data_IF_319950912908
#
_entry.id   IF_319950912908
#
_cell.length_a   1.000
_cell.length_b   1.000
_cell.length_c   1.000
_cell.angle_alpha   90.00
_cell.angle_beta   90.00
_cell.angle_gamma   90.00
#
_symmetry.space_group_name_H-M   'P 1'
#
loop_
_entity.id
_entity.type
_entity.pdbx_description
1 polymer ?
#
# COMPACT_ATOMS: atom_id res chain seq x y z
N UNK A 1 3.81 9.95 -35.05
CA UNK A 1 3.98 8.95 -33.84
C UNK A 1 4.83 9.68 -33.13
N UNK A 2 4.61 9.88 -32.43
CA UNK A 2 5.76 10.42 -31.23
C UNK A 2 6.11 9.31 -29.84
N UNK A 3 7.20 8.88 -30.33
CA UNK A 3 8.16 7.74 -29.12
C UNK A 3 8.44 8.41 -27.53
N UNK A 4 7.59 8.29 -27.22
CA UNK A 4 8.05 9.19 -25.93
C UNK A 4 9.46 8.88 -25.24
N UNK A 5 10.52 9.13 -25.24
CA UNK A 5 11.85 9.07 -24.35
C UNK A 5 11.34 8.47 -22.88
N UNK A 6 11.67 7.54 -22.87
CA UNK A 6 12.02 6.92 -21.25
C UNK A 6 13.78 7.05 -21.40
N UNK A 7 13.38 7.48 -20.02
CA UNK A 7 14.79 7.48 -19.37
C UNK A 7 15.69 8.54 -18.81
N UNK A 8 14.90 9.74 -18.75
CA UNK A 8 15.61 10.70 -18.02
C UNK A 8 15.55 11.17 -16.73
N UNK A 9 14.88 10.42 -16.10
CA UNK A 9 14.74 10.85 -14.64
C UNK A 9 14.95 8.98 -13.67
N UNK A 10 16.06 9.00 -13.07
CA UNK A 10 16.03 8.12 -12.25
C UNK A 10 14.17 7.33 -11.81
N UNK A 11 13.91 6.16 -12.32
CA UNK A 11 12.42 6.13 -11.36
C UNK A 11 12.27 5.77 -9.94
N UNK A 12 12.05 6.99 -9.60
CA UNK A 12 11.94 7.10 -7.98
C UNK A 12 10.94 5.95 -7.41
N UNK A 13 11.08 4.73 -6.93
CA UNK A 13 10.63 3.97 -6.56
C UNK A 13 9.86 4.22 -5.08
N UNK A 14 8.42 3.66 -4.84
CA UNK A 14 7.78 4.10 -3.91
C UNK A 14 8.23 3.66 -2.55
N UNK A 15 9.31 2.81 -1.93
CA UNK A 15 10.20 2.50 -1.21
C UNK A 15 11.67 2.97 -0.83
N UNK A 16 11.92 4.16 -1.75
CA UNK A 16 13.28 4.57 -1.73
C UNK A 16 13.36 5.91 -0.75
N UNK A 17 14.46 5.67 -0.21
CA UNK A 17 14.76 6.95 0.89
C UNK A 17 15.25 6.00 1.90
N UNK A 18 15.16 5.02 2.51
CA UNK A 18 15.25 4.05 3.64
C UNK A 18 15.33 2.93 3.63
N UNK A 19 15.79 1.76 4.52
CA UNK A 19 15.75 0.32 4.54
C UNK A 19 15.13 -0.08 5.98
N UNK A 20 15.10 0.44 6.35
CA UNK A 20 14.11 0.11 7.84
C UNK A 20 12.62 0.11 7.36
N UNK A 21 11.86 -0.25 6.31
CA UNK A 21 10.40 -0.15 6.44
C UNK A 21 9.96 -1.60 6.95
N UNK A 22 8.94 -1.06 7.86
CA UNK A 22 7.69 -1.76 8.54
C UNK A 22 6.69 -2.71 7.66
N UNK A 23 6.43 -4.10 7.60
CA UNK A 23 4.83 -3.75 7.17
C UNK A 23 4.28 -4.65 7.95
N UNK A 24 2.87 -4.25 8.73
CA UNK A 24 1.75 -4.75 9.29
C UNK A 24 0.81 -4.83 8.64
N UNK A 25 -0.10 -6.36 8.32
CA UNK A 25 -1.01 -6.41 7.63
C UNK A 25 -1.64 -7.39 8.67
N UNK A 26 -3.39 -7.78 8.55
CA UNK A 26 -4.19 -8.49 10.00
C UNK A 26 -3.96 -7.45 11.10
N UNK A 27 -4.21 -6.21 10.92
CA UNK A 27 -4.22 -5.25 12.15
C UNK A 27 -4.97 -5.75 13.09
N UNK A 28 -4.68 -6.07 14.33
CA UNK A 28 -5.71 -6.77 15.58
C UNK A 28 -5.99 -5.38 16.88
N UNK A 29 -5.05 -4.84 16.86
CA UNK A 29 -4.71 -4.08 17.88
C UNK A 29 -5.30 -2.23 17.81
N UNK A 30 -6.19 -1.88 17.67
CA UNK A 30 -7.16 -0.41 17.07
C UNK A 30 -7.11 0.70 18.36
N UNK A 31 -6.53 0.31 19.27
CA UNK A 31 -6.79 1.30 20.44
C UNK A 31 -5.17 2.85 20.00
N UNK A 32 -4.51 2.46 19.41
CA UNK A 32 -3.49 3.46 19.07
C UNK A 32 -3.39 4.15 17.99
N UNK A 33 -4.31 3.74 16.67
CA UNK A 33 -4.81 4.67 15.55
C UNK A 33 -5.56 5.58 15.81
N UNK A 34 -5.51 6.80 14.89
CA UNK A 34 -6.31 8.10 14.84
C UNK A 34 -8.18 7.95 15.06
N UNK A 35 -8.49 8.99 15.77
CA UNK A 35 -9.68 8.62 16.13
C UNK A 35 -10.80 8.31 14.99
N UNK A 36 -10.38 8.53 13.76
CA UNK A 36 -11.14 8.69 12.62
C UNK A 36 -11.24 7.13 12.32
N UNK A 37 -10.41 6.27 12.32
CA UNK A 37 -9.98 4.56 12.15
C UNK A 37 -10.62 4.24 13.16
N UNK A 38 -10.68 4.76 14.57
CA UNK A 38 -11.74 4.14 15.66
C UNK A 38 -13.12 3.64 15.70
N UNK A 39 -13.59 5.16 15.12
CA UNK A 39 -15.28 5.63 14.93
C UNK A 39 -15.97 4.30 13.51
N UNK A 40 -14.79 4.92 13.03
CA UNK A 40 -15.67 4.63 11.35
C UNK A 40 -15.58 2.88 11.42
N UNK A 41 -14.39 2.08 12.29
CA UNK A 41 -14.35 0.83 11.16
C UNK A 41 -13.54 0.28 9.96
N UNK A 42 -13.56 1.76 9.29
CA UNK A 42 -12.70 1.81 7.88
C UNK A 42 -11.31 1.76 8.35
N UNK A 43 -10.66 0.46 8.06
CA UNK A 43 -9.60 0.26 8.16
C UNK A 43 -8.85 -0.41 6.87
N UNK A 44 -7.20 0.44 6.64
CA UNK A 44 -6.26 0.01 5.45
C UNK A 44 -6.02 -1.79 6.04
N UNK A 45 -6.21 -2.57 4.56
CA UNK A 45 -5.75 -3.93 5.17
C UNK A 45 -3.96 -3.75 5.38
N UNK A 46 -3.40 -3.31 5.16
CA UNK A 46 -1.57 -3.23 5.15
C UNK A 46 -1.33 -1.68 6.23
N UNK A 47 -0.42 -1.19 6.80
CA UNK A 47 0.26 -0.63 7.01
C UNK A 47 1.97 -0.70 6.50
N UNK A 48 2.54 0.38 5.92
CA UNK A 48 3.91 0.14 5.63
C UNK A 48 4.93 1.37 6.29
N UNK A 49 5.58 1.40 7.07
CA UNK A 49 6.10 2.70 7.68
C UNK A 49 7.81 2.29 7.86
N UNK A 50 7.86 3.94 7.98
CA UNK A 50 9.65 3.80 8.26
C UNK A 50 9.68 4.58 9.42
N UNK A 51 10.20 3.77 11.02
CA UNK A 51 10.52 4.47 12.14
C UNK A 51 11.04 5.76 12.04
N UNK A 52 12.39 5.38 10.96
CA UNK A 52 13.52 6.63 10.99
C UNK A 52 13.20 7.92 10.36
N UNK A 53 12.40 7.35 9.43
CA UNK A 53 11.76 8.38 8.46
C UNK A 53 10.80 9.04 8.24
N UNK A 54 10.06 8.15 9.57
CA UNK A 54 8.34 9.07 9.72
C UNK A 54 7.47 8.77 8.30
N UNK A 55 7.62 8.14 7.68
CA UNK A 55 6.93 7.56 6.33
C UNK A 55 6.33 7.16 6.70
N UNK A 56 4.74 7.07 6.32
CA UNK A 56 3.42 5.63 6.40
C UNK A 56 2.74 5.83 5.29
N UNK A 57 2.42 4.89 4.76
CA UNK A 57 2.03 4.04 3.66
C UNK A 57 0.77 3.26 4.46
N UNK A 58 -0.14 3.42 3.72
CA UNK A 58 -1.98 2.98 3.83
C UNK A 58 -1.89 2.21 2.26
N UNK A 59 -2.57 1.15 2.37
CA UNK A 59 -2.77 0.16 1.63
C UNK A 59 -4.13 -0.17 1.57
N UNK A 60 -5.28 -0.15 1.01
CA UNK A 60 -6.87 -0.75 0.54
C UNK A 60 -6.22 -1.79 -0.26
N UNK A 61 -6.86 -3.26 -0.01
CA UNK A 61 -6.77 -4.07 -1.11
C UNK A 61 -8.36 -3.94 -1.95
N UNK A 62 -8.50 -3.65 -3.16
CA UNK A 62 -10.20 -3.58 -4.06
C UNK A 62 -9.62 -4.88 -4.59
N UNK A 63 -10.80 -5.88 -4.19
CA UNK A 63 -10.93 -7.09 -4.80
C UNK A 63 -11.52 -6.23 -6.50
N UNK A 64 -10.52 -7.07 -7.62
CA UNK A 64 -10.77 -6.61 -8.76
C UNK A 64 -12.22 -7.27 -8.88
N UNK A 65 -13.23 -7.10 -9.24
CA UNK A 65 -14.72 -8.06 -9.58
C UNK A 65 -13.67 -9.22 -10.43
N UNK A 66 -13.71 -9.98 -10.45
CA UNK A 66 -13.25 -10.97 -11.43
C UNK A 66 -14.56 -11.51 -12.27
N UNK A 67 -14.81 -11.11 -13.13
CA UNK A 67 -15.81 -10.98 -14.51
C UNK A 67 -15.30 -12.69 -14.71
N UNK A 68 -14.38 -13.02 -14.11
CA UNK A 68 -13.39 -13.95 -15.09
C UNK A 68 -13.42 -15.25 -14.05
N UNK A 69 -13.90 -15.29 -13.22
CA UNK A 69 -13.48 -16.82 -12.00
C UNK A 69 -13.00 -17.71 -12.98
N UNK A 70 -14.09 -17.99 -13.79
CA UNK A 70 -14.25 -19.00 -14.66
C UNK A 70 -12.78 -19.45 -15.26
N UNK A 71 -11.82 -18.37 -15.79
CA UNK A 71 -10.41 -18.37 -16.44
C UNK A 71 -9.71 -19.40 -15.30
N UNK A 72 -9.60 -19.72 -14.41
CA UNK A 72 -9.10 -20.16 -13.57
C UNK A 72 -8.62 -21.78 -13.43
N UNK A 73 -8.80 -22.46 -14.61
CA UNK A 73 -8.86 -23.69 -14.27
C UNK A 73 -7.54 -24.14 -15.02
N UNK A 74 -6.34 -24.97 -14.11
CA UNK A 74 -5.39 -25.62 -13.83
C UNK A 74 -4.60 -25.70 -15.24
#
# INVERSE_FOLDING_TARGET
>A
MLEAEHGKYPEKRLLDGCHDWEVLADLPEWDKHPDVIRRTTLRPDIEIHSPSTQQFIMVELTVPHETRMEQAHT
#
